data_IF_386763430437
#
_entry.id   IF_386763430437
#
_cell.length_a   1.000
_cell.length_b   1.000
_cell.length_c   1.000
_cell.angle_alpha   90.00
_cell.angle_beta   90.00
_cell.angle_gamma   90.00
#
_symmetry.space_group_name_H-M   'P 1'
#
loop_
_entity.id
_entity.type
_entity.pdbx_description
1 polymer ?
#
# COMPACT_ATOMS: atom_id res chain seq x y z
N UNK A 1 14.00 28.43 2.47
CA UNK A 1 13.99 27.35 3.33
C UNK A 1 14.06 25.92 2.38
N UNK A 2 15.28 25.43 3.08
CA UNK A 2 15.33 24.30 2.76
C UNK A 2 14.61 23.01 3.17
N UNK A 3 14.08 21.84 2.66
CA UNK A 3 13.23 20.89 3.45
C UNK A 3 13.91 20.86 4.98
N UNK A 4 15.21 19.94 5.49
CA UNK A 4 15.15 19.88 6.65
C UNK A 4 15.03 21.04 7.72
N UNK A 5 15.36 22.50 6.80
CA UNK A 5 14.86 23.55 7.92
C UNK A 5 13.77 23.68 8.45
N UNK A 6 12.85 23.24 7.60
CA UNK A 6 11.23 23.23 7.70
C UNK A 6 10.43 22.45 8.90
N UNK A 7 11.30 20.77 8.75
CA UNK A 7 10.99 19.86 9.56
C UNK A 7 11.49 19.90 10.79
N UNK A 8 12.82 21.22 10.98
CA UNK A 8 13.55 21.58 12.42
C UNK A 8 12.29 22.25 12.90
N UNK A 9 11.64 23.46 12.09
CA UNK A 9 10.66 24.51 12.60
C UNK A 9 9.45 23.41 13.00
N UNK A 10 9.31 22.57 12.55
CA UNK A 10 7.73 21.53 12.80
C UNK A 10 7.91 21.06 13.74
N UNK A 11 9.46 20.65 14.32
CA UNK A 11 9.24 19.56 15.39
C UNK A 11 8.94 20.65 16.44
N UNK A 12 9.68 21.93 16.78
CA UNK A 12 9.91 22.49 18.13
C UNK A 12 8.44 22.76 17.87
N UNK A 13 7.50 23.24 16.54
CA UNK A 13 5.98 23.58 17.07
C UNK A 13 5.30 22.34 17.23
N UNK A 14 5.72 21.23 16.92
CA UNK A 14 4.71 19.85 17.61
C UNK A 14 5.22 19.37 18.76
N UNK A 15 6.43 20.04 19.71
CA UNK A 15 6.76 19.38 21.09
C UNK A 15 5.80 20.52 22.24
N UNK A 16 5.84 21.81 21.40
CA UNK A 16 5.21 23.08 22.47
C UNK A 16 3.42 22.63 22.06
N UNK A 17 3.27 21.69 21.49
CA UNK A 17 2.03 21.16 21.81
C UNK A 17 0.79 20.71 22.50
N UNK A 18 0.47 20.84 23.42
CA UNK A 18 0.07 20.23 24.46
C UNK A 18 -1.35 19.06 23.94
N UNK A 19 -1.55 18.98 22.76
CA UNK A 19 -2.19 18.24 22.12
C UNK A 19 -1.45 16.65 21.95
N UNK A 20 -0.26 16.90 21.30
CA UNK A 20 0.66 16.12 20.92
C UNK A 20 1.47 15.22 22.25
N UNK A 21 1.77 13.93 21.74
CA UNK A 21 2.74 13.35 22.91
C UNK A 21 3.81 12.52 22.18
N UNK A 22 5.17 12.29 22.94
CA UNK A 22 6.19 11.58 21.98
C UNK A 22 6.27 12.27 20.69
N UNK A 23 6.67 13.03 20.58
CA UNK A 23 7.55 13.93 19.79
C UNK A 23 9.14 13.79 19.31
N UNK A 24 9.20 12.57 18.22
CA UNK A 24 10.51 12.35 17.50
C UNK A 24 10.49 12.57 16.03
N UNK A 25 11.36 12.90 15.64
CA UNK A 25 12.35 12.85 14.43
C UNK A 25 13.10 11.71 13.97
N UNK A 26 12.77 11.80 12.95
CA UNK A 26 13.86 10.54 11.52
C UNK A 26 13.89 11.01 10.83
N UNK A 27 15.25 12.25 10.70
CA UNK A 27 16.00 12.56 9.73
C UNK A 27 16.70 12.25 8.30
N UNK A 28 17.09 10.41 9.19
CA UNK A 28 18.04 9.75 8.37
C UNK A 28 17.62 9.41 7.62
N UNK A 29 16.16 8.73 7.90
CA UNK A 29 15.68 7.66 6.66
C UNK A 29 15.43 8.25 5.55
N UNK A 30 15.12 7.92 4.26
CA UNK A 30 15.09 8.12 3.09
C UNK A 30 13.62 9.39 2.79
N UNK A 31 13.04 9.54 3.50
CA UNK A 31 12.49 10.54 3.73
C UNK A 31 12.64 11.11 5.11
N UNK A 32 12.73 12.30 5.22
CA UNK A 32 12.99 12.86 6.65
C UNK A 32 11.33 13.25 7.15
N UNK A 33 10.98 12.98 8.41
CA UNK A 33 9.77 12.92 9.34
C UNK A 33 9.79 13.31 10.58
N UNK A 34 9.08 13.97 11.11
CA UNK A 34 8.68 14.09 12.66
C UNK A 34 7.62 13.03 12.66
N UNK A 35 7.47 12.38 13.93
CA UNK A 35 6.70 11.89 14.31
C UNK A 35 6.02 12.57 15.63
N UNK A 36 4.58 12.22 16.28
CA UNK A 36 3.73 12.78 16.85
C UNK A 36 2.90 11.60 17.60
N UNK A 37 2.06 11.52 18.31
CA UNK A 37 0.94 11.00 18.82
C UNK A 37 0.00 12.14 19.48
N UNK A 38 -1.62 11.85 18.66
CA UNK A 38 -2.51 12.64 19.02
C UNK A 38 -2.77 12.17 19.85
N UNK A 39 -3.33 13.03 21.59
CA UNK A 39 -3.41 12.44 22.51
C UNK A 39 -5.00 11.92 22.31
N UNK A 40 -6.02 13.05 21.45
CA UNK A 40 -7.71 12.72 21.32
C UNK A 40 -7.67 11.61 20.93
N UNK A 41 -7.00 11.04 20.04
CA UNK A 41 -7.50 10.01 18.80
C UNK A 41 -6.12 8.94 19.09
N UNK A 42 -5.76 8.82 20.02
CA UNK A 42 -4.52 8.61 20.10
C UNK A 42 -4.15 7.79 19.45
N UNK A 43 -3.94 8.18 17.95
CA UNK A 43 -3.06 7.92 16.20
C UNK A 43 -2.33 8.22 16.33
N UNK A 44 -1.04 7.75 15.85
CA UNK A 44 0.35 7.93 15.33
C UNK A 44 0.76 9.22 13.96
N UNK A 45 0.80 10.28 14.22
CA UNK A 45 0.82 10.97 12.93
C UNK A 45 2.59 11.22 12.75
N UNK A 46 2.38 10.93 11.39
CA UNK A 46 4.30 10.81 10.73
C UNK A 46 3.67 12.24 9.71
N UNK A 47 4.45 13.37 10.04
CA UNK A 47 4.54 14.39 8.99
C UNK A 47 5.99 14.76 8.09
N UNK A 48 5.86 15.00 6.94
CA UNK A 48 7.20 15.34 6.24
C UNK A 48 6.65 15.96 5.52
N UNK A 49 7.67 16.64 4.45
CA UNK A 49 7.70 17.75 3.76
C UNK A 49 8.56 17.44 2.13
N UNK A 50 7.39 17.69 1.45
CA UNK A 50 7.98 17.68 -0.17
C UNK A 50 7.75 16.57 -0.70
N UNK A 51 7.03 15.27 -0.23
CA UNK A 51 6.95 14.13 -0.64
C UNK A 51 5.50 13.91 -1.78
N UNK A 52 5.75 14.77 -2.56
CA UNK A 52 5.18 15.19 -4.03
C UNK A 52 4.31 13.45 -4.54
N UNK A 53 5.08 12.87 -4.74
CA UNK A 53 5.09 11.41 -5.47
C UNK A 53 4.53 10.81 -4.36
N UNK A 54 4.16 10.67 -3.12
CA UNK A 54 3.33 9.73 -2.60
C UNK A 54 2.20 10.68 -2.34
N UNK A 55 1.74 11.97 -2.50
CA UNK A 55 0.71 12.62 -2.83
C UNK A 55 -0.20 12.46 -4.49
N UNK A 56 0.70 12.16 -4.96
CA UNK A 56 -0.07 11.96 -6.28
C UNK A 56 -0.22 10.31 -6.16
N UNK A 57 0.78 9.67 -5.73
CA UNK A 57 0.05 8.03 -5.69
C UNK A 57 -1.35 7.76 -4.65
N UNK A 58 -1.41 8.71 -3.60
CA UNK A 58 -2.72 8.47 -2.59
C UNK A 58 -3.47 9.19 -3.37
N UNK A 59 -3.50 10.06 -4.02
CA UNK A 59 -4.59 10.55 -5.24
C UNK A 59 -5.03 9.91 -6.22
N UNK A 60 -3.85 9.04 -6.59
CA UNK A 60 -4.69 7.92 -7.54
C UNK A 60 -4.98 6.35 -7.14
N UNK A 61 -4.72 6.30 -6.03
CA UNK A 61 -5.18 5.58 -5.09
C UNK A 61 -6.51 5.42 -5.13
N UNK A 62 -6.68 7.07 -4.46
CA UNK A 62 -8.44 7.27 -4.00
C UNK A 62 -8.92 7.41 -5.50
N UNK A 63 -8.71 7.75 -6.22
CA UNK A 63 -9.31 7.67 -7.61
C UNK A 63 -9.92 6.60 -8.06
N UNK A 64 -8.80 5.33 -7.95
CA UNK A 64 -9.49 3.76 -8.54
C UNK A 64 -10.33 3.68 -7.27
N UNK A 65 -10.52 3.48 -6.12
CA UNK A 65 -11.12 3.25 -4.71
C UNK A 65 -12.72 3.69 -5.31
N UNK A 66 -12.72 4.84 -5.53
CA UNK A 66 -14.00 5.69 -6.26
C UNK A 66 -14.79 4.87 -7.23
N UNK A 67 -13.54 4.21 -8.00
CA UNK A 67 -13.92 4.04 -9.54
C UNK A 67 -14.66 2.50 -9.35
N UNK A 68 -13.89 1.58 -8.31
CA UNK A 68 -14.11 0.44 -8.34
C UNK A 68 -14.38 0.11 -6.96
N UNK A 69 -15.66 0.29 -6.43
CA UNK A 69 -16.10 0.03 -4.28
C UNK A 69 -15.10 -1.50 -4.68
N UNK A 70 -15.03 -2.51 -4.90
CA UNK A 70 -14.37 -3.64 -4.90
C UNK A 70 -12.91 -3.92 -4.63
N UNK A 71 -12.11 -2.98 -5.09
CA UNK A 71 -10.58 -2.19 -4.95
C UNK A 71 -10.67 -2.28 -3.24
N UNK A 72 -11.16 -1.28 -2.18
CA UNK A 72 -11.00 -1.39 -1.05
C UNK A 72 -11.28 -2.38 -0.24
N UNK A 73 -12.02 -3.15 -0.20
CA UNK A 73 -11.82 -4.58 0.45
C UNK A 73 -11.24 -5.57 0.54
N UNK A 74 -10.46 -5.48 -0.73
CA UNK A 74 -9.98 -6.69 -1.46
C UNK A 74 -9.02 -6.05 -1.26
N UNK A 75 -7.93 -5.05 -1.16
CA UNK A 75 -6.99 -4.50 -0.56
C UNK A 75 -6.40 -4.98 0.54
N UNK A 76 -7.70 -4.10 1.61
CA UNK A 76 -8.14 -4.73 2.95
C UNK A 76 -7.87 -6.13 3.69
N UNK A 77 -8.09 -6.83 2.49
CA UNK A 77 -8.27 -8.31 2.97
C UNK A 77 -7.17 -9.16 2.89
N UNK A 78 -6.43 -8.92 1.20
CA UNK A 78 -4.63 -9.03 1.35
C UNK A 78 -4.05 -8.89 2.47
N UNK A 79 -3.67 -7.49 2.78
CA UNK A 79 -3.61 -7.07 3.45
C UNK A 79 -3.56 -7.45 5.16
N UNK A 80 -4.60 -7.97 5.57
CA UNK A 80 -5.06 -8.73 6.62
C UNK A 80 -4.19 -10.15 6.58
N UNK A 81 -4.23 -11.22 5.38
CA UNK A 81 -3.74 -11.60 5.19
C UNK A 81 -1.96 -11.60 5.12
N UNK A 82 -1.56 -10.81 4.78
CA UNK A 82 0.15 -10.44 4.33
C UNK A 82 0.27 -9.98 6.06
N UNK A 83 -0.42 -9.85 7.06
CA UNK A 83 -0.08 -9.59 8.43
C UNK A 83 -0.35 -11.00 9.32
N UNK A 84 -1.02 -11.52 8.86
CA UNK A 84 -0.98 -12.49 9.57
C UNK A 84 0.29 -13.47 9.12
N UNK A 85 0.63 -13.24 8.00
CA UNK A 85 2.09 -14.16 7.45
C UNK A 85 3.29 -13.14 7.79
N UNK A 86 3.13 -12.29 8.28
CA UNK A 86 4.01 -11.68 9.04
C UNK A 86 4.89 -11.08 7.81
N UNK A 87 4.29 -10.95 6.45
CA UNK A 87 4.96 -10.03 5.19
C UNK A 87 5.05 -8.57 5.32
N UNK A 88 4.04 -7.96 6.40
CA UNK A 88 4.13 -6.55 6.40
C UNK A 88 5.16 -5.91 6.78
N UNK A 89 6.17 -6.33 8.29
CA UNK A 89 6.63 -6.52 8.96
C UNK A 89 7.93 -5.20 7.65
N UNK A 90 8.31 -3.80 7.67
CA UNK A 90 9.00 -3.47 7.34
C UNK A 90 10.56 -3.55 8.07
N UNK A 91 10.76 -3.54 9.00
CA UNK A 91 11.94 -3.68 10.08
C UNK A 91 12.15 -4.85 9.80
N UNK A 92 12.15 -5.81 9.11
CA UNK A 92 12.58 -6.91 8.68
C UNK A 92 12.46 -7.19 7.26
N UNK A 93 12.45 -6.37 6.59
CA UNK A 93 12.40 -6.03 4.94
C UNK A 93 11.17 -6.47 4.29
N UNK A 94 9.91 -6.92 5.01
CA UNK A 94 8.55 -6.75 4.60
C UNK A 94 7.97 -5.77 3.60
N UNK A 95 6.99 -5.89 2.64
CA UNK A 95 6.57 -5.39 1.65
C UNK A 95 5.96 -3.88 1.90
N UNK A 96 5.82 -3.32 2.24
CA UNK A 96 5.18 -2.15 2.10
C UNK A 96 3.67 -1.93 1.66
N UNK A 97 2.38 -1.56 2.46
CA UNK A 97 1.41 -1.27 2.76
C UNK A 97 0.85 -0.81 1.42
N UNK A 98 1.10 0.46 0.76
CA UNK A 98 0.96 0.30 -0.89
C UNK A 98 1.44 -0.11 -1.74
N UNK A 99 2.37 -1.24 -1.51
CA UNK A 99 2.49 -2.27 -2.70
C UNK A 99 1.31 -3.23 -2.73
N UNK A 100 0.60 -3.34 -1.61
CA UNK A 100 -0.17 -4.45 -1.81
C UNK A 100 -1.50 -4.25 -2.44
N UNK A 101 -1.73 -2.76 -2.20
CA UNK A 101 -2.84 -1.98 -3.05
C UNK A 101 -2.21 -2.24 -4.56
N UNK A 102 -1.07 -1.69 -5.26
CA UNK A 102 -0.64 -1.82 -6.77
C UNK A 102 -0.52 -3.26 -6.97
N UNK A 103 -0.59 -4.37 -5.83
CA UNK A 103 -0.60 -5.46 -6.63
C UNK A 103 -2.41 -6.14 -6.79
N UNK A 104 -3.26 -5.92 -5.86
CA UNK A 104 -4.27 -5.93 -6.03
C UNK A 104 -4.71 -5.25 -7.21
N UNK A 105 -4.29 -3.99 -7.73
CA UNK A 105 -4.71 -2.78 -8.99
C UNK A 105 -4.47 -3.80 -10.28
N UNK A 106 -3.39 -4.29 -10.28
CA UNK A 106 -2.30 -4.99 -10.98
C UNK A 106 -3.51 -6.06 -11.21
N UNK A 107 -3.82 -6.80 -10.22
CA UNK A 107 -4.32 -8.27 -10.43
C UNK A 107 -5.89 -7.98 -11.14
N UNK A 108 -6.50 -6.94 -10.97
CA UNK A 108 -7.67 -6.15 -10.81
C UNK A 108 -7.75 -6.02 -12.99
N UNK A 109 -6.74 -5.62 -13.56
CA UNK A 109 -5.86 -4.96 -14.71
C UNK A 109 -5.95 -5.91 -15.76
N UNK A 110 -5.03 -7.41 -15.04
CA UNK A 110 -4.81 -8.50 -16.10
C UNK A 110 -5.80 -9.40 -15.97
N UNK A 111 -7.03 -9.50 -15.73
CA UNK A 111 -8.07 -9.89 -15.95
C UNK A 111 -8.44 -10.56 -17.03
N UNK A 112 -8.76 -11.74 -17.93
CA UNK A 112 -9.92 -11.62 -19.30
C UNK A 112 -9.99 -11.22 -19.24
N UNK A 113 -11.35 -10.35 -18.38
CA UNK A 113 -11.92 -9.43 -18.67
C UNK A 113 -11.69 -7.94 -17.57
N UNK A 114 -10.79 -7.21 -18.31
CA UNK A 114 -10.09 -6.16 -17.16
C UNK A 114 -11.12 -5.35 -16.28
N UNK A 115 -11.02 -5.41 -15.33
CA UNK A 115 -12.12 -4.53 -14.08
C UNK A 115 -11.84 -3.02 -14.19
N UNK A 116 -10.73 -2.87 -14.10
CA UNK A 116 -9.80 -1.86 -14.26
C UNK A 116 -9.57 -1.01 -15.41
N UNK A 117 -9.31 0.13 -15.60
CA UNK A 117 -8.73 0.52 -16.69
C UNK A 117 -6.63 0.82 -16.49
N UNK A 118 -6.20 0.30 -17.83
CA UNK A 118 -4.87 -0.19 -17.78
C UNK A 118 -4.22 0.86 -18.18
N UNK A 119 -3.78 2.25 -17.51
CA UNK A 119 -3.62 3.70 -17.58
C UNK A 119 -2.63 3.73 -18.68
N UNK A 120 -1.19 2.70 -18.55
CA UNK A 120 -0.22 2.01 -19.37
C UNK A 120 -0.15 1.31 -20.11
N UNK A 121 -0.04 1.69 -21.59
CA UNK A 121 -0.53 0.22 -22.54
C UNK A 121 0.90 -0.35 -22.89
N UNK A 122 0.94 -1.44 -23.42
CA UNK A 122 1.56 -2.69 -23.77
C UNK A 122 2.88 -2.55 -23.33
N UNK A 123 3.62 -1.43 -23.63
CA UNK A 123 4.97 -0.82 -22.40
C UNK A 123 5.25 -1.60 -21.01
N UNK A 124 4.20 -1.38 -20.36
CA UNK A 124 4.09 -2.01 -19.24
C UNK A 124 4.34 -3.37 -18.65
N UNK A 125 4.11 -4.06 -20.17
CA UNK A 125 3.87 -5.92 -19.83
C UNK A 125 5.03 -6.17 -20.09
N UNK A 126 6.22 -5.84 -20.76
CA UNK A 126 7.70 -5.40 -21.37
C UNK A 126 8.22 -5.05 -19.96
N UNK A 127 8.25 -4.31 -19.24
CA UNK A 127 8.90 -3.60 -17.94
C UNK A 127 8.78 -4.75 -17.15
N UNK A 128 7.51 -5.38 -16.70
CA UNK A 128 6.92 -6.28 -15.94
C UNK A 128 7.92 -7.57 -16.08
N UNK A 129 8.42 -7.86 -17.61
CA UNK A 129 8.88 -8.95 -17.62
C UNK A 129 10.42 -8.74 -16.86
N UNK A 130 10.79 -7.44 -17.14
CA UNK A 130 11.91 -7.09 -16.63
C UNK A 130 12.37 -7.38 -14.87
N UNK A 131 11.38 -7.06 -14.63
CA UNK A 131 11.00 -6.85 -13.39
C UNK A 131 10.68 -8.17 -12.32
N UNK A 132 9.74 -9.22 -13.18
CA UNK A 132 10.27 -10.23 -12.74
C UNK A 132 11.27 -11.20 -12.86
N UNK A 133 12.70 -10.60 -13.41
CA UNK A 133 13.46 -11.08 -13.60
C UNK A 133 14.29 -10.74 -13.00
N UNK A 134 14.56 -9.18 -12.50
CA UNK A 134 14.86 -9.44 -11.09
C UNK A 134 14.48 -9.35 -9.69
N UNK A 135 13.61 -10.05 -9.43
CA UNK A 135 12.73 -11.20 -8.41
C UNK A 135 13.32 -12.02 -8.64
N UNK A 136 13.15 -12.64 -9.73
CA UNK A 136 14.38 -14.11 -10.20
C UNK A 136 15.93 -14.46 -9.44
N UNK A 137 16.27 -13.64 -8.74
CA UNK A 137 17.48 -14.29 -7.88
C UNK A 137 16.66 -14.27 -6.70
N UNK A 138 15.60 -14.53 -6.06
CA UNK A 138 15.34 -14.53 -5.16
C UNK A 138 14.50 -15.97 -5.32
N UNK A 139 14.82 -17.14 -5.43
CA UNK A 139 14.14 -18.35 -5.63
C UNK A 139 14.48 -19.05 -4.11
N UNK A 140 13.10 -19.40 -3.53
CA UNK A 140 11.72 -20.09 -4.15
C UNK A 140 10.61 -19.53 -3.51
N UNK A 141 10.03 -18.48 -4.62
CA UNK A 141 9.34 -17.38 -4.31
C UNK A 141 8.44 -17.71 -5.71
N UNK A 142 8.48 -18.00 -6.82
CA UNK A 142 7.41 -17.80 -7.88
C UNK A 142 6.67 -18.74 -7.87
N UNK A 143 6.22 -19.51 -7.03
CA UNK A 143 4.51 -19.96 -5.93
C UNK A 143 4.32 -18.97 -5.86
N UNK A 144 4.64 -17.89 -4.86
CA UNK A 144 3.47 -16.55 -4.70
C UNK A 144 2.49 -15.95 -5.63
N UNK A 145 3.65 -16.23 -7.35
CA UNK A 145 2.26 -15.48 -7.71
C UNK A 145 1.24 -16.11 -8.42
N UNK A 146 1.66 -17.60 -9.08
CA UNK A 146 0.28 -18.42 -8.95
C UNK A 146 -0.26 -18.57 -7.57
N UNK A 147 0.18 -18.95 -6.85
CA UNK A 147 -0.35 -18.99 -5.42
C UNK A 147 -1.65 -17.51 -4.91
N UNK A 148 -0.53 -16.53 -5.18
CA UNK A 148 -1.78 -15.47 -5.47
C UNK A 148 -2.65 -14.92 -5.98
N UNK A 149 -2.25 -15.07 -7.03
CA UNK A 149 -3.28 -15.34 -8.17
C UNK A 149 -4.60 -16.50 -7.89
N UNK A 150 -4.32 -17.37 -7.91
CA UNK A 150 -5.18 -18.36 -6.85
C UNK A 150 -5.58 -18.35 -5.57
N UNK A 151 -4.97 -17.55 -4.99
CA UNK A 151 -5.55 -16.88 -3.23
C UNK A 151 -6.71 -15.62 -3.79
N UNK A 152 -6.74 -15.13 -4.57
CA UNK A 152 -7.59 -13.63 -4.66
C UNK A 152 -8.59 -14.55 -5.71
N UNK A 153 -8.15 -15.72 -6.90
CA UNK A 153 -9.51 -16.45 -7.13
C UNK A 153 -10.07 -17.10 -6.24
N UNK A 154 -9.45 -17.62 -5.30
CA UNK A 154 -10.02 -18.47 -4.34
C UNK A 154 -10.88 -17.55 -3.39
N UNK A 155 -10.45 -16.75 -2.89
CA UNK A 155 -11.30 -15.11 -2.11
C UNK A 155 -12.40 -14.82 -3.12
N UNK A 156 -12.30 -14.63 -3.93
CA UNK A 156 -13.41 -13.96 -4.81
C UNK A 156 -14.51 -14.81 -5.30
N UNK A 157 -13.36 -16.46 -5.57
CA UNK A 157 -14.96 -17.45 -5.83
C UNK A 157 -15.09 -17.88 -4.59
N UNK A 158 -14.84 -17.89 -3.36
CA UNK A 158 -15.36 -18.43 -2.06
C UNK A 158 -16.12 -16.84 -1.77
N UNK A 159 -16.20 -15.46 -1.88
CA UNK A 159 -17.38 -14.88 -2.05
C UNK A 159 -18.44 -14.60 -3.24
N UNK A 160 -18.15 -14.88 -4.33
CA UNK A 160 -19.03 -15.26 -5.36
C UNK A 160 -19.82 -16.43 -4.97
N UNK A 161 -19.39 -17.73 -4.34
CA UNK A 161 -20.10 -18.59 -3.81
C UNK A 161 -21.41 -18.37 -2.44
N UNK A 162 -20.91 -17.36 -1.86
CA UNK A 162 -21.72 -17.08 -0.74
C UNK A 162 -22.98 -16.02 -1.31
N UNK A 163 -22.56 -15.44 -2.35
CA UNK A 163 -23.52 -14.10 -2.77
C UNK A 163 -24.73 -15.42 -3.56
N UNK A 164 -24.60 -16.49 -3.67
CA UNK A 164 -25.59 -16.91 -5.18
C UNK A 164 -26.34 -18.52 -4.57
N UNK A 165 -26.10 -18.17 -3.09
CA UNK A 165 -27.04 -19.57 -1.90
C UNK A 165 -27.67 -18.58 -0.72
N UNK A 166 -28.53 -18.19 -1.55
CA UNK A 166 -30.19 -18.28 -0.69
C UNK A 166 -31.21 -17.56 -1.47
N UNK A 167 -31.87 -19.34 -1.99
CA UNK A 167 -32.86 -19.30 -1.94
C UNK A 167 -33.87 -20.45 -0.64
N UNK A 168 -34.42 -19.62 -0.14
CA UNK A 168 -35.34 -20.43 1.12
C UNK A 168 -36.05 -19.11 1.80
#
# INVERSE_FOLDING_TARGET
>A
MTQPEVLIQVLEILKNSPELSEVESDFHAKVPAVFCWDRSSGLMCKVSAGNNVACLTTSHLAALAKLEPRLVPLVLAFRCWARLCHIDCQAEGGIPSYSFALMVIFFLQQRKEPILPVYLGHWVRQSVQQMTQYFGIFQPRVIMFEGITQILVSFICQKTVCIQINPT
#
